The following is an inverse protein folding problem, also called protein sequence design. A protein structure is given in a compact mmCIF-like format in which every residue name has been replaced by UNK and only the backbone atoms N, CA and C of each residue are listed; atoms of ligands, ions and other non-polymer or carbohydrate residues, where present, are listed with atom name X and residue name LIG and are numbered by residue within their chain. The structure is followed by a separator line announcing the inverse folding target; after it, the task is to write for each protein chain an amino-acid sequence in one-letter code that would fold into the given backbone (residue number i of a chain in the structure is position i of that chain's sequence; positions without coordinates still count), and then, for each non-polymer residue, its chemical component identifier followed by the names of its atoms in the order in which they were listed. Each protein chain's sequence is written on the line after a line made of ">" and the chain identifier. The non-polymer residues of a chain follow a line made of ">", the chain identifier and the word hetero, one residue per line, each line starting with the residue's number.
data_IF_264316245079
#
_entry.id   IF_264316245079
#
_cell.length_a   1.000
_cell.length_b   1.000
_cell.length_c   1.000
_cell.angle_alpha   90.00
_cell.angle_beta   90.00
_cell.angle_gamma   90.00
#
_symmetry.space_group_name_H-M   'P 1'
#
loop_
_entity.id
_entity.type
_entity.pdbx_description
1 polymer ?
#
# COMPACT_ATOMS: atom_id res chain seq x y z
N UNK A 1 36.51 -42.07 9.85
CA UNK A 1 36.07 -42.52 8.44
C UNK A 1 34.18 -42.35 8.70
N UNK A 2 33.98 -41.79 6.94
CA UNK A 2 32.74 -41.55 7.13
C UNK A 2 31.36 -41.91 7.39
N UNK A 3 30.37 -40.92 8.00
CA UNK A 3 29.06 -41.45 7.35
C UNK A 3 28.77 -40.35 6.62
N UNK A 4 28.91 -39.98 5.26
CA UNK A 4 28.17 -38.95 4.60
C UNK A 4 26.70 -38.81 4.85
N UNK A 5 26.06 -37.79 5.47
CA UNK A 5 24.99 -37.86 4.71
C UNK A 5 24.28 -37.47 3.44
N UNK A 6 23.17 -38.43 3.50
CA UNK A 6 23.04 -38.81 1.74
C UNK A 6 21.96 -37.52 1.92
N UNK A 7 22.21 -36.80 1.21
CA UNK A 7 21.50 -35.47 0.49
C UNK A 7 20.53 -36.34 -0.64
N UNK A 8 19.32 -35.94 -0.47
CA UNK A 8 18.25 -36.19 -1.21
C UNK A 8 18.22 -35.69 -2.91
N UNK A 9 18.82 -35.97 -3.71
CA UNK A 9 18.82 -35.87 -4.77
C UNK A 9 17.45 -35.86 -5.42
N UNK A 10 16.30 -34.99 -5.63
CA UNK A 10 15.42 -34.73 -5.86
C UNK A 10 15.14 -34.55 -7.83
N UNK A 11 15.47 -35.94 -8.56
CA UNK A 11 15.58 -36.16 -9.39
C UNK A 11 14.21 -35.48 -9.98
N UNK A 12 14.36 -34.69 -11.08
CA UNK A 12 12.65 -34.11 -11.53
C UNK A 12 13.32 -34.81 -13.25
N UNK A 13 11.93 -35.88 -13.54
CA UNK A 13 12.54 -35.84 -14.89
C UNK A 13 10.99 -35.65 -15.48
N UNK A 14 11.98 -34.73 -16.34
CA UNK A 14 10.87 -33.94 -16.96
C UNK A 14 10.87 -34.35 -18.24
N UNK A 15 9.89 -35.01 -18.66
CA UNK A 15 9.60 -35.74 -19.86
C UNK A 15 8.86 -33.96 -20.42
N UNK A 16 9.84 -33.84 -21.51
CA UNK A 16 9.16 -32.90 -22.64
C UNK A 16 8.27 -33.45 -23.70
N UNK A 17 7.22 -32.98 -24.03
CA UNK A 17 5.87 -33.37 -25.10
C UNK A 17 6.67 -33.64 -26.08
N UNK A 18 5.73 -34.85 -26.30
CA UNK A 18 6.83 -35.75 -27.70
C UNK A 18 5.89 -35.05 -29.19
N UNK A 19 4.97 -33.76 -28.82
CA UNK A 19 4.51 -32.76 -30.27
C UNK A 19 4.15 -31.88 -29.37
N UNK A 20 5.54 -30.77 -29.14
CA UNK A 20 5.37 -29.32 -29.29
C UNK A 20 3.94 -28.92 -29.59
N UNK A 21 3.18 -27.97 -29.28
CA UNK A 21 2.28 -27.43 -30.05
C UNK A 21 2.72 -26.80 -31.13
N UNK A 22 2.72 -26.94 -32.46
CA UNK A 22 2.68 -25.96 -33.21
C UNK A 22 2.49 -24.77 -33.12
N UNK A 23 3.17 -23.64 -32.72
CA UNK A 23 2.81 -22.11 -32.75
C UNK A 23 2.62 -21.39 -33.92
N UNK A 24 1.31 -21.01 -34.87
CA UNK A 24 1.71 -20.58 -35.52
C UNK A 24 1.87 -18.82 -35.42
N UNK A 25 3.44 -18.82 -36.09
CA UNK A 25 4.27 -18.03 -36.47
C UNK A 25 3.68 -16.68 -36.78
N UNK A 26 2.68 -16.94 -37.78
CA UNK A 26 2.01 -16.31 -38.88
C UNK A 26 0.87 -15.64 -38.63
N UNK A 27 0.56 -16.00 -37.41
CA UNK A 27 -0.51 -15.55 -36.60
C UNK A 27 -0.15 -14.25 -36.18
N UNK A 28 -0.12 -12.95 -36.55
CA UNK A 28 0.21 -11.62 -36.11
C UNK A 28 -0.93 -11.51 -35.56
N UNK A 29 -1.05 -10.48 -34.36
CA UNK A 29 -1.94 -10.46 -33.32
C UNK A 29 -3.02 -9.20 -34.39
N UNK A 30 -4.07 -9.74 -34.45
CA UNK A 30 -4.90 -8.25 -35.37
C UNK A 30 -5.26 -7.08 -34.64
N UNK A 31 -5.29 -5.64 -35.19
CA UNK A 31 -5.75 -4.69 -34.56
C UNK A 31 -6.34 -5.02 -32.82
N UNK A 32 -6.02 -5.02 -31.66
CA UNK A 32 -6.47 -5.59 -30.58
C UNK A 32 -7.42 -4.26 -30.19
N UNK A 33 -8.91 -5.02 -30.79
CA UNK A 33 -10.07 -3.82 -30.61
C UNK A 33 -10.72 -3.84 -29.22
N UNK A 34 -10.18 -5.44 -28.80
CA UNK A 34 -10.63 -6.20 -27.44
C UNK A 34 -10.29 -4.58 -26.51
N UNK A 35 -9.61 -4.02 -26.96
CA UNK A 35 -9.34 -2.84 -25.10
C UNK A 35 -10.11 -1.28 -26.02
N UNK A 36 -10.95 -1.00 -26.87
CA UNK A 36 -11.12 0.09 -27.43
C UNK A 36 -10.29 0.73 -28.60
N UNK A 37 -10.40 2.07 -28.94
CA UNK A 37 -9.83 2.81 -29.93
C UNK A 37 -7.90 2.95 -29.39
N UNK A 38 -7.41 2.09 -30.25
CA UNK A 38 -5.82 2.34 -30.12
C UNK A 38 -5.24 3.37 -29.94
N UNK A 39 -5.44 4.42 -29.07
CA UNK A 39 -4.44 5.67 -29.02
C UNK A 39 -3.35 5.82 -29.74
N UNK A 40 -3.49 6.53 -30.28
CA UNK A 40 -2.22 7.28 -31.28
C UNK A 40 -1.00 7.53 -30.48
N UNK A 41 0.25 7.71 -30.86
CA UNK A 41 1.73 8.29 -30.36
C UNK A 41 1.11 9.56 -29.25
N UNK A 42 0.95 10.43 -29.92
CA UNK A 42 0.62 11.79 -29.19
C UNK A 42 -0.28 11.67 -28.22
N UNK A 43 -1.20 11.19 -28.12
CA UNK A 43 -2.75 10.73 -27.26
C UNK A 43 -2.09 9.70 -25.97
N UNK A 44 -1.11 9.13 -26.44
CA UNK A 44 -0.25 8.10 -25.12
C UNK A 44 0.64 9.02 -24.54
N UNK A 45 1.64 10.14 -25.20
CA UNK A 45 2.39 10.92 -24.32
C UNK A 45 1.07 12.16 -23.94
N UNK A 46 0.53 12.80 -23.97
CA UNK A 46 -0.07 13.33 -23.50
C UNK A 46 -0.74 12.90 -22.51
N UNK A 47 -1.66 11.78 -21.99
CA UNK A 47 -2.16 10.94 -21.18
C UNK A 47 -0.84 10.37 -20.42
N UNK A 48 -0.26 10.04 -20.63
CA UNK A 48 1.57 10.23 -19.69
C UNK A 48 1.83 11.27 -18.75
N UNK A 49 1.60 12.64 -19.27
CA UNK A 49 1.85 13.63 -19.63
C UNK A 49 0.65 14.51 -18.28
N UNK A 50 -0.01 14.19 -18.13
CA UNK A 50 -1.15 14.13 -17.56
C UNK A 50 -0.98 13.30 -16.41
N UNK A 51 -0.97 12.01 -16.31
CA UNK A 51 -0.73 11.38 -14.98
C UNK A 51 0.86 11.68 -14.01
N UNK A 52 1.89 12.52 -14.89
CA UNK A 52 2.96 12.60 -14.41
C UNK A 52 2.34 13.83 -13.34
N UNK A 53 1.95 15.03 -14.09
CA UNK A 53 1.71 15.97 -13.91
C UNK A 53 0.55 15.93 -12.47
N UNK A 54 -0.73 14.92 -12.80
CA UNK A 54 -1.09 15.19 -11.68
C UNK A 54 -0.45 14.15 -10.38
N UNK A 55 0.61 12.77 -10.65
CA UNK A 55 1.41 12.96 -9.48
C UNK A 55 2.25 13.47 -8.47
N UNK A 56 3.32 14.18 -9.73
CA UNK A 56 3.45 15.37 -8.99
C UNK A 56 2.86 16.89 -8.18
N UNK A 57 1.68 16.98 -8.75
CA UNK A 57 0.65 17.91 -7.47
C UNK A 57 0.46 17.43 -6.70
N UNK A 58 -0.12 15.57 -6.55
CA UNK A 58 -0.24 14.33 -5.29
C UNK A 58 0.79 15.00 -4.56
N UNK A 59 2.40 14.50 -4.93
CA UNK A 59 3.57 14.70 -4.27
C UNK A 59 4.10 15.85 -3.45
N UNK A 60 3.65 16.83 -4.01
CA UNK A 60 3.41 18.54 -3.94
C UNK A 60 2.67 18.79 -2.51
N UNK A 61 1.34 18.08 -2.89
CA UNK A 61 0.08 17.92 -1.50
C UNK A 61 0.67 17.40 -0.60
N UNK A 62 1.19 16.57 -0.48
CA UNK A 62 1.38 15.33 0.49
C UNK A 62 3.23 16.04 0.98
N UNK A 63 3.61 16.87 0.70
CA UNK A 63 5.00 17.63 1.64
C UNK A 63 4.29 19.00 2.13
N UNK A 64 3.49 19.61 1.44
CA UNK A 64 2.42 21.31 2.00
C UNK A 64 1.58 20.11 3.43
N UNK A 65 1.29 19.14 3.56
CA UNK A 65 0.31 18.85 4.26
C UNK A 65 1.50 18.27 5.43
N UNK A 66 2.41 18.39 5.44
CA UNK A 66 3.59 17.35 6.35
C UNK A 66 3.32 16.24 6.48
N UNK A 67 3.20 15.14 5.50
CA UNK A 67 3.03 13.78 5.36
C UNK A 67 1.83 13.19 6.03
N UNK A 68 0.89 14.26 6.28
CA UNK A 68 -1.29 14.19 6.70
C UNK A 68 -1.46 13.76 5.49
N UNK A 69 -2.43 12.78 5.82
CA UNK A 69 -3.93 12.52 5.08
C UNK A 69 -4.80 13.86 4.60
N UNK A 70 -4.41 13.88 2.92
CA UNK A 70 -5.39 14.72 2.44
C UNK A 70 -6.65 14.69 2.78
N UNK A 71 -7.40 15.79 2.81
CA UNK A 71 -8.89 16.21 2.78
C UNK A 71 -9.30 16.02 1.09
N UNK A 72 -10.47 15.56 1.18
CA UNK A 72 -11.25 16.01 -0.55
C UNK A 72 -10.96 16.97 -0.95
N UNK A 73 -11.00 18.36 0.22
CA UNK A 73 -11.18 19.34 -0.46
C UNK A 73 -9.65 19.49 -1.40
N UNK A 74 -8.41 19.13 -0.50
CA UNK A 74 -7.32 19.32 -0.80
C UNK A 74 -7.07 18.48 -2.39
N UNK A 75 -7.91 17.35 -2.57
CA UNK A 75 -7.49 16.13 -3.83
C UNK A 75 -8.03 17.03 -4.69
N UNK A 76 -9.37 17.65 -4.43
CA UNK A 76 -10.12 18.73 -5.19
C UNK A 76 -9.58 19.39 -5.78
N UNK A 77 -8.92 20.23 -5.18
CA UNK A 77 -7.63 21.08 -5.71
C UNK A 77 -6.57 20.82 -7.03
N UNK A 78 -6.23 19.62 -6.29
CA UNK A 78 -5.19 18.82 -7.37
C UNK A 78 -5.75 18.48 -8.18
N UNK A 79 -7.56 18.14 -8.30
CA UNK A 79 -7.98 17.65 -9.76
C UNK A 79 -8.19 18.76 -10.56
N UNK A 80 -8.60 19.83 -9.88
CA UNK A 80 -8.84 21.50 -10.88
C UNK A 80 -7.81 22.03 -11.53
N UNK A 81 -6.02 21.43 -10.54
CA UNK A 81 -5.06 21.75 -11.35
C UNK A 81 -4.43 21.10 -12.39
N UNK A 82 -4.90 19.53 -12.41
CA UNK A 82 -4.24 18.74 -13.07
C UNK A 82 -5.36 17.41 -13.24
N UNK A 83 -6.01 17.93 -14.75
CA UNK A 83 -7.27 17.21 -14.77
C UNK A 83 -6.68 15.99 -15.42
N UNK A 84 -7.19 14.53 -15.26
CA UNK A 84 -6.98 13.48 -16.08
C UNK A 84 -8.47 13.48 -16.97
N UNK A 85 -8.33 12.86 -18.20
CA UNK A 85 -8.87 12.74 -18.88
C UNK A 85 -9.43 11.02 -19.09
N UNK A 86 -10.53 10.76 -19.56
CA UNK A 86 -11.43 9.49 -19.10
C UNK A 86 -10.56 8.17 -19.50
N UNK A 87 -9.90 8.16 -20.63
CA UNK A 87 -8.43 7.04 -20.52
C UNK A 87 -7.31 6.99 -19.50
N UNK A 88 -6.96 7.99 -19.32
CA UNK A 88 -5.85 7.97 -17.69
C UNK A 88 -6.46 7.93 -16.48
N UNK A 89 -7.59 7.76 -16.31
CA UNK A 89 -9.02 8.00 -15.15
C UNK A 89 -9.07 6.31 -15.37
N UNK A 90 -9.48 5.66 -16.25
CA UNK A 90 -10.02 4.21 -16.34
C UNK A 90 -8.32 3.65 -16.29
N UNK A 91 -7.42 4.31 -16.68
CA UNK A 91 -5.86 3.43 -16.71
C UNK A 91 -5.29 3.40 -15.08
N UNK A 92 -6.16 4.26 -14.25
CA UNK A 92 -5.46 4.13 -12.83
C UNK A 92 -6.46 3.89 -11.95
N UNK A 93 -7.60 3.06 -12.43
CA UNK A 93 -8.91 3.02 -11.85
C UNK A 93 -9.86 3.86 -11.03
N UNK A 94 -9.44 5.01 -11.27
CA UNK A 94 -10.22 6.41 -10.77
C UNK A 94 -11.45 6.90 -11.44
N UNK A 95 -12.08 6.12 -10.63
CA UNK A 95 -13.92 6.87 -11.23
C UNK A 95 -14.98 5.69 -10.17
N UNK A 96 -15.99 6.74 -10.42
CA UNK A 96 -16.97 5.98 -9.40
C UNK A 96 -17.55 4.69 -9.94
N UNK A 97 -16.96 4.20 -11.46
CA UNK A 97 -16.98 2.77 -11.53
C UNK A 97 -15.86 1.82 -10.88
N UNK A 98 -14.89 2.14 -10.29
CA UNK A 98 -13.71 1.56 -9.44
C UNK A 98 -14.03 1.61 -8.12
N UNK A 99 -14.90 2.04 -7.42
CA UNK A 99 -14.37 2.49 -5.92
C UNK A 99 -15.12 1.26 -5.62
N UNK A 100 -14.23 0.48 -4.50
CA UNK A 100 -14.59 -0.67 -4.00
C UNK A 100 -15.83 -0.29 -3.01
N UNK A 101 -16.79 -1.52 -2.81
CA UNK A 101 -17.58 -1.16 -1.84
C UNK A 101 -16.96 -1.12 -0.16
N UNK A 102 -17.51 -0.60 0.61
CA UNK A 102 -16.87 -0.23 1.91
C UNK A 102 -18.02 -1.19 2.62
N UNK A 103 -16.89 -2.54 2.54
CA UNK A 103 -17.33 -3.45 3.77
C UNK A 103 -17.63 -2.84 5.07
N UNK A 104 -19.19 -2.99 4.94
CA UNK A 104 -19.91 -2.85 6.17
C UNK A 104 -19.54 -3.83 6.54
N UNK A 105 -18.46 -4.49 7.39
CA UNK A 105 -18.64 -5.79 8.22
C UNK A 105 -19.47 -5.28 9.72
N UNK A 106 -20.83 -5.68 9.57
CA UNK A 106 -21.25 -5.54 10.53
C UNK A 106 -20.80 -6.81 11.76
N UNK A 107 -20.30 -6.40 12.74
CA UNK A 107 -19.76 -7.09 13.92
C UNK A 107 -20.62 -7.78 14.35
N UNK A 108 -20.82 -9.37 13.79
CA UNK A 108 -21.83 -10.03 14.76
C UNK A 108 -20.92 -10.55 15.98
N UNK A 109 -21.58 -10.12 16.66
CA UNK A 109 -21.54 -9.52 17.88
C UNK A 109 -21.13 -11.24 18.73
N UNK A 110 -20.76 -12.81 18.02
CA UNK A 110 -20.00 -13.73 18.05
C UNK A 110 -18.57 -14.22 18.54
N UNK A 111 -18.04 -12.96 18.76
CA UNK A 111 -16.43 -13.29 19.03
C UNK A 111 -15.79 -12.61 20.55
N UNK A 112 -17.12 -12.77 21.85
CA UNK A 112 -16.75 -11.93 23.24
C UNK A 112 -17.52 -13.08 23.87
N UNK A 113 -17.32 -14.60 23.34
CA UNK A 113 -17.59 -15.52 24.54
C UNK A 113 -16.69 -16.86 24.44
N UNK A 114 -15.37 -16.22 24.61
CA UNK A 114 -14.50 -17.42 25.64
C UNK A 114 -14.44 -16.87 26.96
N UNK A 115 -14.77 -17.33 27.60
CA UNK A 115 -14.52 -17.64 29.10
C UNK A 115 -13.32 -16.55 30.07
N UNK A 116 -14.03 -15.92 31.20
CA UNK A 116 -13.89 -15.54 31.92
C UNK A 116 -13.42 -16.89 33.37
N UNK A 117 -12.18 -16.60 33.18
CA UNK A 117 -11.50 -17.40 34.24
C UNK A 117 -10.80 -16.78 35.22
N UNK A 118 -11.44 -16.51 35.65
CA UNK A 118 -11.54 -15.25 37.04
C UNK A 118 -10.46 -16.37 37.92
N UNK A 119 -9.02 -15.78 38.54
CA UNK A 119 -7.77 -16.18 38.91
C UNK A 119 -7.55 -14.98 40.29
N UNK A 120 -8.45 -15.06 41.07
CA UNK A 120 -8.16 -13.46 42.52
C UNK A 120 -6.64 -14.22 42.95
N UNK A 121 -6.15 -13.01 42.07
CA UNK A 121 -4.73 -12.71 43.14
C UNK A 121 -4.15 -11.64 43.95
N UNK A 122 -5.01 -11.87 44.92
CA UNK A 122 -4.62 -10.91 46.07
C UNK A 122 -3.34 -11.09 46.96
N UNK A 123 -2.56 -9.41 47.18
CA UNK A 123 -1.17 -9.35 47.72
C UNK A 123 -1.38 -7.70 48.02
N UNK A 124 -1.53 -7.68 48.82
CA UNK A 124 -1.14 -5.90 49.60
C UNK A 124 0.29 -5.91 49.55
N UNK A 125 1.23 -4.59 48.88
CA UNK A 125 1.76 -4.55 49.59
C UNK A 125 2.58 -2.69 49.73
N UNK A 126 1.80 -1.90 50.69
CA UNK A 126 1.79 -0.75 50.52
C UNK A 126 3.10 0.09 50.73
N UNK A 127 4.03 0.40 50.12
CA UNK A 127 4.64 1.48 50.33
C UNK A 127 5.37 3.03 50.32
N UNK A 128 4.51 3.42 51.01
CA UNK A 128 4.78 4.79 51.07
C UNK A 128 6.38 5.32 51.42
N UNK A 129 6.97 6.01 50.23
CA UNK A 129 8.19 6.94 50.20
C UNK A 129 7.77 8.39 49.95
N UNK A 130 7.66 9.17 51.03
CA UNK A 130 7.89 10.76 51.67
C UNK A 130 8.82 11.30 51.23
N UNK A 131 8.67 12.31 50.46
CA UNK A 131 9.92 13.77 50.38
C UNK A 131 11.23 13.44 50.89
N UNK A 132 11.65 14.32 50.23
CA UNK A 132 12.85 14.92 50.56
C UNK A 132 13.55 15.16 49.18
N UNK A 133 13.73 16.47 48.09
CA UNK A 133 13.98 17.83 48.72
C UNK A 133 15.69 18.22 48.42
N UNK A 134 15.83 19.21 47.83
CA UNK A 134 16.53 20.08 47.37
C UNK A 134 16.88 21.34 46.72
N UNK A 135 16.74 22.06 46.64
CA UNK A 135 17.59 23.27 45.30
C UNK A 135 18.27 23.69 44.87
N UNK A 136 18.58 23.90 43.57
CA UNK A 136 19.76 24.58 43.59
C UNK A 136 20.09 25.82 41.88
N UNK A 137 19.99 26.82 42.62
CA UNK A 137 19.86 28.08 41.64
C UNK A 137 21.52 27.54 41.05
N UNK A 138 21.37 28.36 40.10
CA UNK A 138 22.53 29.10 39.30
C UNK A 138 23.25 28.86 37.81
N UNK A 139 23.54 29.47 36.87
CA UNK A 139 24.22 29.50 36.01
C UNK A 139 24.19 30.52 34.63
N UNK A 140 24.37 31.90 34.34
CA UNK A 140 24.60 32.56 33.79
C UNK A 140 25.92 32.90 33.38
N UNK A 141 26.38 32.85 31.78
CA UNK A 141 27.56 32.84 31.17
C UNK A 141 27.16 32.76 29.66
N UNK A 142 27.12 34.31 29.62
CA UNK A 142 27.21 34.90 28.11
C UNK A 142 28.82 35.36 27.71
N UNK A 143 28.97 34.96 26.87
CA UNK A 143 31.21 35.35 26.57
C UNK A 143 30.53 35.77 25.17
N UNK A 144 31.19 37.01 24.57
CA UNK A 144 31.72 38.14 23.68
C UNK A 144 31.69 37.69 22.50
#
# INVERSE_FOLDING_TARGET
>A
MCRAACVLEESFDYMAPIYPASMDITRTKGPNTEFGPTLTIAERHRRDELIMARMYGLEMLFHQNGWQASTDMHLGEVERHYPLNGHAKALLGIGPEFREPVNNDIPTDEENVLTSSDVESDSDEEVDLDQAGDEAVGGDEIED
#
